data_IF_446982064229
#
_entry.id   IF_446982064229
#
_cell.length_a   1.000
_cell.length_b   1.000
_cell.length_c   1.000
_cell.angle_alpha   90.00
_cell.angle_beta   90.00
_cell.angle_gamma   90.00
#
_symmetry.space_group_name_H-M   'P 1'
#
loop_
_entity.id
_entity.type
_entity.pdbx_description
1 polymer ?
#
# COMPACT_ATOMS: atom_id res chain seq x y z
N UNK A 1 2.81 -0.70 5.11
CA UNK A 1 2.41 0.35 5.76
C UNK A 1 2.96 0.38 7.31
N UNK A 2 4.00 1.73 6.83
CA UNK A 2 5.13 1.83 8.15
C UNK A 2 4.00 1.75 9.57
N UNK A 3 4.35 1.85 10.27
CA UNK A 3 3.20 2.26 11.89
C UNK A 3 3.70 4.01 12.14
N UNK A 4 4.78 4.71 11.18
CA UNK A 4 4.60 6.23 11.56
C UNK A 4 3.41 6.68 10.34
N UNK A 5 3.13 6.45 9.59
CA UNK A 5 2.38 6.92 8.43
C UNK A 5 1.02 6.08 9.04
N UNK A 6 0.65 5.51 9.67
CA UNK A 6 -0.56 4.93 10.55
C UNK A 6 -1.11 5.66 11.72
N UNK A 7 0.28 5.84 12.39
CA UNK A 7 -0.23 6.75 13.72
C UNK A 7 -0.28 8.06 13.41
N UNK A 8 0.60 9.39 12.12
CA UNK A 8 0.41 10.44 12.13
C UNK A 8 -1.24 10.32 11.26
N UNK A 9 -1.80 9.71 10.64
CA UNK A 9 -3.02 9.43 10.23
C UNK A 9 -4.23 9.17 11.40
N UNK A 10 -4.20 8.36 12.19
CA UNK A 10 -4.66 8.17 13.36
C UNK A 10 -5.05 9.61 13.93
N UNK A 11 -3.77 10.28 14.46
CA UNK A 11 -3.90 11.35 15.39
C UNK A 11 -4.36 12.21 14.47
N UNK A 12 -4.02 12.57 12.91
CA UNK A 12 -5.06 13.60 12.37
C UNK A 12 -6.28 13.63 11.99
N UNK A 13 -7.08 12.26 12.25
CA UNK A 13 -8.30 12.04 12.24
C UNK A 13 -8.59 12.11 12.91
N UNK A 14 -8.31 11.87 14.62
CA UNK A 14 -9.02 12.05 15.56
C UNK A 14 -9.01 13.50 15.58
N UNK A 15 -8.08 14.47 15.20
CA UNK A 15 -8.35 15.96 15.39
C UNK A 15 -8.92 16.12 14.48
N UNK A 16 -9.28 16.28 13.45
CA UNK A 16 -10.30 16.47 12.46
C UNK A 16 -11.41 16.08 12.79
N UNK A 17 -11.53 15.05 13.98
CA UNK A 17 -13.31 14.85 14.16
C UNK A 17 -13.20 15.52 15.54
N UNK A 18 -12.55 15.94 16.21
CA UNK A 18 -12.62 17.41 17.42
C UNK A 18 -12.69 18.16 17.00
N UNK A 19 -11.72 18.66 15.92
CA UNK A 19 -12.54 20.38 15.40
C UNK A 19 -13.68 20.33 14.80
N UNK A 20 -13.84 19.02 13.90
CA UNK A 20 -15.70 19.08 13.73
C UNK A 20 -16.53 19.70 14.21
N UNK A 21 -16.67 18.16 15.64
CA UNK A 21 -17.40 18.36 16.86
C UNK A 21 -17.34 19.61 17.63
N UNK A 22 -16.48 20.15 18.02
CA UNK A 22 -16.28 21.36 18.38
C UNK A 22 -16.88 22.74 17.52
N UNK A 23 -16.59 22.55 16.14
CA UNK A 23 -17.56 23.48 15.26
C UNK A 23 -19.01 23.48 15.19
N UNK A 24 -19.38 22.10 15.21
CA UNK A 24 -20.83 21.37 15.00
C UNK A 24 -21.50 21.98 16.34
N UNK A 25 -20.86 22.07 17.66
CA UNK A 25 -21.27 22.25 19.08
C UNK A 25 -21.54 23.88 18.77
N UNK A 26 -20.10 24.98 18.44
CA UNK A 26 -20.49 26.28 18.52
C UNK A 26 -21.25 27.13 17.39
N UNK A 27 -21.73 26.16 16.32
CA UNK A 27 -22.37 26.34 15.47
C UNK A 27 -23.92 26.13 15.98
N UNK A 28 -24.29 24.98 16.79
CA UNK A 28 -25.51 24.62 17.44
C UNK A 28 -25.66 25.65 18.47
N UNK A 29 -25.51 26.03 19.22
CA UNK A 29 -24.75 27.19 20.24
C UNK A 29 -25.47 28.59 20.08
N UNK A 30 -24.75 29.00 18.31
CA UNK A 30 -24.79 30.39 17.63
C UNK A 30 -26.32 30.20 17.08
N UNK A 31 -26.58 29.33 16.96
CA UNK A 31 -28.39 29.03 16.05
C UNK A 31 -29.25 29.28 17.09
N UNK A 32 -29.18 28.41 18.66
CA UNK A 32 -30.19 28.27 19.63
C UNK A 32 -30.11 29.12 20.37
N UNK A 33 -28.97 29.92 20.58
CA UNK A 33 -28.63 30.79 22.05
C UNK A 33 -28.83 32.45 21.65
N UNK A 34 -28.21 32.66 20.33
CA UNK A 34 -27.79 33.97 19.96
C UNK A 34 -28.50 34.36 18.63
N UNK A 35 -29.61 33.95 18.34
CA UNK A 35 -30.51 34.51 17.40
C UNK A 35 -29.53 35.35 16.05
N UNK A 36 -28.64 34.34 15.24
CA UNK A 36 -28.44 35.05 14.01
C UNK A 36 -27.08 35.94 14.04
N UNK A 37 -26.86 36.48 15.45
CA UNK A 37 -25.23 37.26 15.68
C UNK A 37 -24.27 36.54 15.01
N UNK A 38 -23.88 36.25 14.34
CA UNK A 38 -22.63 36.53 13.05
C UNK A 38 -21.44 36.09 14.62
N UNK A 39 -20.70 35.57 14.81
CA UNK A 39 -19.92 34.95 15.60
C UNK A 39 -18.78 33.98 14.92
N UNK A 40 -17.53 34.80 14.67
CA UNK A 40 -16.69 33.91 13.85
C UNK A 40 -16.27 32.99 14.82
N UNK A 41 -16.40 31.91 13.78
CA UNK A 41 -15.57 30.71 14.37
C UNK A 41 -13.98 31.09 15.37
N UNK A 42 -14.16 30.02 16.97
CA UNK A 42 -12.40 30.49 17.48
C UNK A 42 -11.68 30.14 16.97
N UNK A 43 -10.34 30.88 16.89
CA UNK A 43 -9.19 30.82 16.23
C UNK A 43 -8.14 29.03 16.43
N UNK A 44 -8.54 28.88 17.92
CA UNK A 44 -8.33 27.30 18.28
C UNK A 44 -8.98 26.26 17.23
N UNK A 45 -10.44 25.92 17.15
CA UNK A 45 -10.81 25.32 16.01
C UNK A 45 -10.55 24.93 14.68
N UNK A 46 -10.06 26.71 14.29
CA UNK A 46 -9.44 26.40 13.17
C UNK A 46 -8.35 26.08 12.79
N UNK A 47 -7.19 26.36 13.75
CA UNK A 47 -5.82 25.86 13.84
C UNK A 47 -5.92 24.33 13.76
N UNK A 48 -6.89 23.83 15.07
CA UNK A 48 -6.69 22.07 15.16
C UNK A 48 -7.16 21.71 13.94
N UNK A 49 -8.24 22.15 12.55
CA UNK A 49 -8.41 21.60 11.59
C UNK A 49 -7.73 21.73 10.55
N UNK A 50 -6.34 23.16 10.49
CA UNK A 50 -5.80 22.95 9.47
C UNK A 50 -4.33 22.35 9.99
N UNK A 51 -4.11 21.81 11.64
CA UNK A 51 -3.37 21.04 11.43
C UNK A 51 -3.38 19.52 11.23
N UNK A 52 -4.89 18.91 12.17
CA UNK A 52 -5.04 17.89 11.46
C UNK A 52 -5.41 17.74 10.15
N UNK A 53 -5.57 18.23 9.23
CA UNK A 53 -5.49 18.13 7.53
C UNK A 53 -4.23 18.20 7.37
N UNK A 54 -3.21 19.08 7.96
CA UNK A 54 -1.48 18.99 7.79
C UNK A 54 -1.22 16.78 7.78
N UNK A 55 -1.41 16.83 8.57
CA UNK A 55 -0.88 15.83 9.27
C UNK A 55 -1.29 14.79 8.49
N UNK A 56 -2.59 14.72 8.27
CA UNK A 56 -3.19 13.47 7.21
C UNK A 56 -2.95 13.78 5.99
N UNK A 57 -2.42 15.01 5.36
CA UNK A 57 -1.52 14.90 4.04
C UNK A 57 -0.23 14.55 4.19
N UNK A 58 0.68 14.91 5.00
CA UNK A 58 1.49 14.21 5.24
C UNK A 58 1.80 12.85 5.78
N UNK A 59 1.02 11.93 6.45
CA UNK A 59 1.06 10.85 6.76
C UNK A 59 0.51 9.92 5.16
N UNK A 60 0.04 10.78 4.49
CA UNK A 60 -0.57 10.56 3.20
C UNK A 60 0.73 10.14 2.40
N UNK A 61 1.61 11.21 2.37
CA UNK A 61 2.97 11.45 1.54
C UNK A 61 3.56 9.81 1.70
N UNK A 62 4.44 9.84 3.34
CA UNK A 62 4.72 9.08 3.83
C UNK A 62 4.55 7.60 3.75
N UNK A 63 3.11 7.44 3.95
CA UNK A 63 2.30 6.07 3.31
C UNK A 63 2.59 5.67 2.02
N UNK A 64 2.80 6.62 0.86
CA UNK A 64 4.11 5.83 -0.23
C UNK A 64 4.81 5.62 -0.11
N UNK A 65 5.11 4.31 0.15
CA UNK A 65 6.50 3.71 0.59
C UNK A 65 6.85 3.26 -0.52
N UNK A 66 8.42 2.92 -1.28
CA UNK A 66 8.58 2.51 -2.48
C UNK A 66 8.75 1.15 -1.86
N UNK A 67 8.41 0.11 -2.47
CA UNK A 67 7.95 -1.05 -2.20
C UNK A 67 9.43 -1.85 -2.19
N UNK A 68 10.09 -1.24 -0.97
CA UNK A 68 11.55 -1.83 -0.31
C UNK A 68 11.31 -3.66 -0.57
N UNK A 69 10.61 -4.66 -1.23
CA UNK A 69 10.58 -6.23 -1.91
C UNK A 69 12.02 -6.10 -2.84
N UNK A 70 13.04 -6.21 -2.37
CA UNK A 70 14.28 -6.76 -3.01
C UNK A 70 13.35 -7.78 -4.11
N UNK A 71 13.69 -8.35 -5.36
CA UNK A 71 12.85 -8.98 -6.04
C UNK A 71 13.59 -10.27 -5.79
N UNK A 72 13.10 -11.43 -5.54
CA UNK A 72 13.47 -12.59 -5.34
C UNK A 72 12.88 -13.41 -6.52
N UNK A 73 14.18 -14.20 -6.88
CA UNK A 73 13.93 -15.01 -8.25
C UNK A 73 13.48 -16.08 -7.71
N UNK A 74 12.34 -16.65 -8.55
CA UNK A 74 11.46 -17.85 -7.99
C UNK A 74 12.64 -18.77 -8.41
N UNK A 75 13.33 -19.48 -9.25
CA UNK A 75 13.75 -20.26 -9.16
C UNK A 75 15.19 -20.38 -8.12
N UNK A 76 15.79 -19.25 -7.99
CA UNK A 76 17.16 -19.65 -7.11
C UNK A 76 16.66 -19.10 -5.84
N UNK A 77 15.68 -18.57 -5.40
CA UNK A 77 15.42 -17.94 -4.00
C UNK A 77 16.79 -16.85 -3.35
N UNK A 78 17.49 -16.54 -4.63
CA UNK A 78 18.55 -15.33 -4.35
C UNK A 78 17.83 -13.78 -5.07
N UNK A 79 18.09 -12.59 -4.25
CA UNK A 79 17.68 -11.20 -4.21
C UNK A 79 18.47 -10.93 -5.72
N UNK A 80 17.67 -10.69 -6.61
CA UNK A 80 18.05 -10.22 -7.94
C UNK A 80 19.17 -9.02 -7.86
N UNK A 81 20.15 -8.60 -7.67
CA UNK A 81 21.09 -7.32 -8.07
C UNK A 81 20.90 -6.72 -8.93
N UNK A 82 20.82 -5.18 -9.01
CA UNK A 82 20.13 -4.41 -9.50
C UNK A 82 19.06 -3.24 -9.98
N UNK A 83 18.04 -4.59 -9.51
CA UNK A 83 16.72 -4.21 -10.11
C UNK A 83 16.47 -3.08 -8.78
N UNK A 84 15.79 -1.78 -9.10
CA UNK A 84 15.76 -0.67 -7.86
C UNK A 84 14.05 -0.47 -8.06
N UNK A 85 13.51 -0.55 -7.14
CA UNK A 85 11.71 -0.31 -7.15
C UNK A 85 11.56 0.95 -6.86
N UNK A 86 11.18 2.05 -7.93
CA UNK A 86 10.32 3.01 -7.58
C UNK A 86 9.61 3.52 -6.78
N UNK A 87 8.93 4.36 -6.42
CA UNK A 87 7.86 4.62 -5.69
C UNK A 87 6.25 4.53 -5.77
N UNK A 88 6.34 4.17 -7.26
CA UNK A 88 5.59 3.96 -8.05
C UNK A 88 6.01 3.28 -9.04
N UNK A 89 4.83 2.05 -9.65
CA UNK A 89 5.03 0.96 -10.74
C UNK A 89 4.91 1.88 -12.03
N UNK A 90 5.82 1.71 -13.04
CA UNK A 90 5.83 2.72 -14.08
C UNK A 90 4.84 2.40 -14.91
N UNK A 91 4.35 3.16 -16.01
CA UNK A 91 2.94 2.87 -16.71
C UNK A 91 3.61 2.04 -18.22
N UNK A 92 5.17 2.50 -18.47
CA UNK A 92 5.69 2.00 -19.64
C UNK A 92 5.72 0.65 -19.50
N UNK A 93 4.85 -0.12 -20.70
CA UNK A 93 4.76 -1.57 -20.83
C UNK A 93 6.41 -2.20 -20.52
N UNK A 94 7.51 -1.45 -21.65
CA UNK A 94 8.71 -2.27 -21.26
C UNK A 94 9.56 -1.79 -20.02
N UNK A 95 8.99 -0.98 -19.55
CA UNK A 95 9.44 -0.80 -17.85
C UNK A 95 8.78 -1.52 -16.36
N UNK A 96 7.74 -2.03 -17.21
CA UNK A 96 6.55 -2.61 -16.12
C UNK A 96 6.67 -4.35 -16.43
N UNK A 97 7.04 -4.56 -17.34
CA UNK A 97 7.81 -6.02 -17.03
C UNK A 97 9.07 -6.78 -16.80
N UNK A 98 9.97 -5.45 -16.63
CA UNK A 98 11.24 -5.64 -15.94
C UNK A 98 10.95 -5.91 -14.64
N UNK A 99 9.99 -5.95 -13.92
CA UNK A 99 10.08 -6.62 -12.65
C UNK A 99 9.83 -8.20 -12.43
N UNK A 100 8.78 -8.55 -13.32
CA UNK A 100 8.17 -9.64 -13.79
C UNK A 100 9.38 -10.72 -13.92
N UNK A 101 10.03 -10.49 -14.99
CA UNK A 101 11.64 -10.95 -15.88
C UNK A 101 12.20 -10.88 -15.20
N UNK A 102 12.50 -10.36 -13.88
CA UNK A 102 13.71 -10.44 -13.13
C UNK A 102 13.48 -11.33 -12.16
N UNK A 103 12.08 -11.51 -11.70
CA UNK A 103 11.32 -12.43 -10.99
C UNK A 103 11.66 -13.61 -11.39
N UNK A 104 11.46 -14.10 -12.59
CA UNK A 104 11.79 -14.90 -13.67
C UNK A 104 10.28 -15.65 -14.23
N UNK A 105 9.22 -14.19 -13.64
CA UNK A 105 7.91 -14.39 -13.92
C UNK A 105 7.43 -13.83 -14.80
N UNK A 106 6.28 -14.38 -15.84
CA UNK A 106 5.62 -13.70 -16.73
C UNK A 106 4.38 -13.79 -16.15
N UNK A 107 3.45 -12.44 -16.66
CA UNK A 107 1.97 -11.78 -16.80
C UNK A 107 0.90 -13.00 -17.89
N UNK A 108 1.99 -13.70 -18.16
CA UNK A 108 1.51 -14.75 -19.20
C UNK A 108 1.75 -16.26 -19.14
N UNK A 109 1.87 -16.56 -17.18
CA UNK A 109 2.76 -17.34 -17.40
C UNK A 109 1.51 -18.71 -17.08
N UNK A 110 0.23 -18.32 -17.21
CA UNK A 110 -1.12 -19.51 -17.49
C UNK A 110 -1.23 -19.67 -18.69
N UNK A 111 -0.74 -18.87 -19.69
CA UNK A 111 -0.95 -19.36 -20.76
C UNK A 111 0.33 -20.02 -21.32
N UNK A 112 1.27 -19.56 -21.25
CA UNK A 112 2.35 -20.06 -21.77
C UNK A 112 2.56 -21.64 -20.63
N UNK A 113 2.93 -21.81 -19.65
CA UNK A 113 3.05 -22.75 -19.03
C UNK A 113 1.64 -23.74 -19.16
N UNK A 114 0.55 -23.55 -19.30
CA UNK A 114 -0.93 -24.17 -19.06
C UNK A 114 -0.99 -25.59 -18.03
N UNK A 115 -0.93 -25.13 -17.16
CA UNK A 115 -0.87 -25.57 -15.95
C UNK A 115 -2.42 -27.00 -16.32
N UNK A 116 -3.38 -26.61 -16.76
CA UNK A 116 -4.73 -27.43 -17.12
C UNK A 116 -4.79 -28.49 -18.14
N UNK A 117 -3.00 -28.10 -18.86
CA UNK A 117 -2.79 -29.84 -20.17
C UNK A 117 -1.68 -30.61 -19.72
N UNK A 118 -1.19 -30.16 -18.53
CA UNK A 118 0.17 -31.42 -17.93
C UNK A 118 0.16 -32.44 -17.65
N UNK A 119 0.40 -33.42 -18.02
CA UNK A 119 0.51 -34.72 -17.67
C UNK A 119 0.96 -34.86 -16.35
N UNK A 120 -0.19 -35.33 -15.33
CA UNK A 120 -0.07 -35.50 -14.12
C UNK A 120 0.79 -37.17 -13.79
N UNK A 121 0.86 -37.72 -15.04
CA UNK A 121 1.29 -39.36 -14.33
C UNK A 121 2.44 -39.61 -14.95
N UNK A 122 3.06 -38.70 -16.06
CA UNK A 122 4.44 -38.30 -15.91
C UNK A 122 5.36 -37.79 -15.30
N UNK A 123 4.59 -36.63 -14.65
CA UNK A 123 5.27 -35.65 -13.75
C UNK A 123 5.31 -36.53 -12.58
N UNK A 124 4.49 -37.07 -11.98
CA UNK A 124 4.57 -38.40 -10.91
C UNK A 124 5.68 -39.28 -11.04
N UNK A 125 5.89 -39.64 -12.15
CA UNK A 125 7.11 -40.97 -12.65
C UNK A 125 8.38 -39.91 -12.59
N UNK A 126 8.45 -38.55 -13.33
CA UNK A 126 9.76 -38.26 -12.90
C UNK A 126 10.37 -37.97 -11.33
N UNK A 127 9.28 -37.29 -10.50
CA UNK A 127 9.51 -37.15 -8.76
C UNK A 127 9.49 -38.32 -8.41
N UNK A 128 8.96 -39.30 -8.82
CA UNK A 128 9.59 -40.53 -8.32
C UNK A 128 10.95 -41.27 -8.73
N UNK A 129 11.45 -40.57 -9.98
CA UNK A 129 13.19 -41.05 -10.31
C UNK A 129 13.89 -40.05 -9.41
N UNK A 130 13.55 -39.02 -9.16
CA UNK A 130 14.43 -38.01 -8.53
C UNK A 130 14.49 -38.11 -7.04
N UNK A 131 13.26 -38.81 -6.45
CA UNK A 131 13.60 -39.69 -5.01
C UNK A 131 14.32 -40.60 -5.23
N UNK A 132 14.56 -41.16 -5.83
CA UNK A 132 15.55 -42.83 -5.91
C UNK A 132 17.05 -42.02 -6.16
N UNK A 133 17.00 -41.02 -7.15
CA UNK A 133 18.59 -40.42 -7.33
C UNK A 133 18.73 -39.94 -5.88
N UNK A 134 17.81 -39.09 -5.14
CA UNK A 134 18.70 -38.26 -3.80
C UNK A 134 18.96 -39.33 -2.28
N UNK A 135 18.17 -40.39 -3.10
CA UNK A 135 18.31 -41.60 -1.61
C UNK A 135 19.70 -42.40 -2.11
N UNK A 136 20.50 -42.81 -3.16
CA UNK A 136 21.72 -42.84 -3.33
C UNK A 136 22.82 -42.00 -3.34
#
# INVERSE_FOLDING_TARGET
>A
MALTSFVLYGIGVILLINSGYSSYEHRQLSKTLLHSRHFPLPLDVKMEAVVGCVLVLIGAIISIQPNQTHVVDVASGSVVEGYTEEALRPIDMGKATIRQEAMGTSDYAQIENRPGYIDIRARRKEYQEWLATEKK
#
